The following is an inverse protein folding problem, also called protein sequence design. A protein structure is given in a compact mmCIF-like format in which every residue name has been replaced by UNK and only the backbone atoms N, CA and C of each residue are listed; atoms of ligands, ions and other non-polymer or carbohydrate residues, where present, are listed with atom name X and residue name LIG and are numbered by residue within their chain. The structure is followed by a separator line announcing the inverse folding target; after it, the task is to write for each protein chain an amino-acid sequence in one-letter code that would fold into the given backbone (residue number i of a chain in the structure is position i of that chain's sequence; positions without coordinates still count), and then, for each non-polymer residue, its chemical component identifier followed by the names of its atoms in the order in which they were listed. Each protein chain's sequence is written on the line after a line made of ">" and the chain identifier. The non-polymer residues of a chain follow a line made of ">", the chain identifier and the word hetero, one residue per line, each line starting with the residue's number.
data_IF_882788061150
#
_entry.id   IF_882788061150
#
_cell.length_a   1.000
_cell.length_b   1.000
_cell.length_c   1.000
_cell.angle_alpha   90.00
_cell.angle_beta   90.00
_cell.angle_gamma   90.00
#
_symmetry.space_group_name_H-M   'P 1'
#
loop_
_entity.id
_entity.type
_entity.pdbx_description
1 polymer ?
#
# COMPACT_ATOMS: atom_id res chain seq x y z
N UNK A 1 6.75 -0.55 -27.66
CA UNK A 1 6.69 0.27 -26.15
C UNK A 1 6.60 -0.60 -25.29
N UNK A 2 7.39 -1.51 -24.76
CA UNK A 2 7.46 -2.34 -23.96
C UNK A 2 6.98 -1.29 -22.26
N UNK A 3 5.51 -1.51 -22.35
CA UNK A 3 5.47 -1.17 -20.56
C UNK A 3 6.06 -2.22 -19.95
N UNK A 4 7.34 -1.56 -19.57
CA UNK A 4 7.68 -1.23 -17.92
C UNK A 4 6.97 -1.51 -17.15
N UNK A 5 6.66 -3.07 -16.75
CA UNK A 5 5.84 -3.13 -15.37
C UNK A 5 6.29 -1.65 -14.21
N UNK A 6 4.98 -1.02 -14.07
CA UNK A 6 5.23 -0.11 -13.52
C UNK A 6 5.30 -0.13 -12.06
N UNK A 7 6.98 0.56 -11.50
CA UNK A 7 6.55 0.51 -10.02
C UNK A 7 6.32 1.89 -9.67
N UNK A 8 4.87 1.96 -9.32
CA UNK A 8 5.02 3.41 -8.41
C UNK A 8 5.40 3.26 -6.85
N UNK A 9 5.78 4.47 -6.41
CA UNK A 9 5.89 4.75 -4.91
C UNK A 9 4.54 5.28 -4.12
N UNK A 10 4.20 4.41 -3.63
CA UNK A 10 2.98 4.79 -2.73
C UNK A 10 3.52 4.95 -0.89
N UNK A 11 3.11 5.87 -0.82
CA UNK A 11 2.80 6.07 0.59
C UNK A 11 1.83 5.32 1.75
N UNK A 12 2.33 4.60 2.81
CA UNK A 12 1.06 4.01 3.14
C UNK A 12 1.21 4.44 4.66
N UNK A 13 -0.04 4.86 5.53
CA UNK A 13 -0.07 5.54 6.41
C UNK A 13 -0.55 4.27 7.68
N UNK A 14 0.25 3.89 8.43
CA UNK A 14 -0.47 2.70 9.37
C UNK A 14 -0.96 3.14 10.51
N UNK A 15 -2.14 2.23 11.36
CA UNK A 15 -2.32 3.09 12.51
C UNK A 15 -2.74 1.56 13.31
N UNK A 16 -1.65 1.53 15.08
CA UNK A 16 -1.77 0.06 15.38
C UNK A 16 -3.25 0.50 16.29
N UNK A 17 -3.98 -0.30 15.87
CA UNK A 17 -5.94 -0.28 16.83
C UNK A 17 -5.43 -0.54 18.42
N UNK A 18 -4.05 -0.93 18.90
CA UNK A 18 -4.25 -1.38 20.22
C UNK A 18 -3.18 -0.57 21.15
N UNK A 19 -2.30 0.02 20.36
CA UNK A 19 -1.69 1.09 21.22
C UNK A 19 -2.21 2.47 20.86
N UNK A 20 -3.10 2.92 19.63
CA UNK A 20 -2.87 4.14 18.95
C UNK A 20 -1.90 5.01 18.24
N UNK A 21 -0.36 4.12 17.97
CA UNK A 21 0.72 4.68 17.70
C UNK A 21 0.45 4.90 15.55
N UNK A 22 1.11 5.51 15.15
CA UNK A 22 0.57 5.86 13.32
C UNK A 22 2.32 6.55 13.71
N UNK A 23 2.29 5.77 11.99
CA UNK A 23 3.41 5.92 11.48
C UNK A 23 3.46 5.93 9.68
N UNK A 24 3.96 6.27 9.44
CA UNK A 24 4.15 6.51 7.60
C UNK A 24 5.46 5.71 7.11
N UNK A 25 4.94 5.15 5.91
CA UNK A 25 6.39 4.43 5.53
C UNK A 25 5.77 4.24 4.00
N UNK A 26 6.91 4.41 2.71
CA UNK A 26 6.66 4.17 1.37
C UNK A 26 7.25 2.87 1.25
N UNK A 27 6.05 2.01 -0.37
CA UNK A 27 6.58 0.93 -0.69
C UNK A 27 6.87 1.30 -2.40
N UNK A 28 7.14 0.38 -3.09
CA UNK A 28 7.64 0.37 -4.33
C UNK A 28 6.47 -1.10 -4.77
N UNK A 29 5.51 -0.44 -5.35
CA UNK A 29 4.11 -1.15 -5.64
C UNK A 29 4.89 -1.88 -7.20
N UNK A 30 4.89 -3.17 -7.17
CA UNK A 30 5.12 -3.60 -8.89
C UNK A 30 4.00 -3.93 -9.27
N UNK A 31 3.66 -3.23 -10.31
CA UNK A 31 2.33 -4.25 -11.09
C UNK A 31 2.78 -5.38 -12.22
N UNK A 32 2.61 -6.58 -11.91
CA UNK A 32 2.64 -7.25 -13.02
C UNK A 32 1.34 -8.01 -13.74
N UNK A 33 1.36 -7.14 -15.37
CA UNK A 33 0.52 -7.62 -16.19
C UNK A 33 0.36 -8.64 -16.67
N UNK A 34 0.07 -10.01 -15.93
CA UNK A 34 0.28 -11.18 -17.76
C UNK A 34 -0.35 -11.51 -18.38
N UNK A 35 0.71 -11.17 -19.32
CA UNK A 35 0.21 -11.06 -20.87
C UNK A 35 -0.60 -12.35 -20.83
N UNK A 36 -1.18 -13.53 -20.36
CA UNK A 36 -1.88 -14.50 -21.04
C UNK A 36 -3.16 -14.33 -20.24
N UNK A 37 -3.30 -14.03 -19.22
CA UNK A 37 -4.11 -13.77 -18.22
C UNK A 37 -5.16 -12.55 -18.72
N UNK A 38 -6.40 -12.77 -19.45
CA UNK A 38 -7.44 -11.75 -20.33
C UNK A 38 -8.28 -11.46 -19.09
N UNK A 39 -7.92 -12.01 -17.90
CA UNK A 39 -9.00 -11.26 -16.85
C UNK A 39 -8.12 -10.78 -16.03
N UNK A 40 -7.20 -9.89 -16.34
CA UNK A 40 -7.07 -8.52 -15.67
C UNK A 40 -6.18 -9.12 -14.40
N UNK A 41 -5.87 -9.85 -13.74
CA UNK A 41 -4.94 -10.66 -12.54
C UNK A 41 -3.82 -9.97 -12.50
N UNK A 42 -4.00 -8.25 -11.92
CA UNK A 42 -2.57 -7.76 -11.39
C UNK A 42 -1.96 -8.21 -10.43
N UNK A 43 -1.02 -9.21 -10.28
CA UNK A 43 -0.27 -9.34 -9.57
C UNK A 43 0.74 -8.51 -8.78
N UNK A 44 0.18 -7.86 -7.40
CA UNK A 44 0.87 -6.59 -7.15
C UNK A 44 1.96 -7.39 -6.21
N UNK A 45 3.08 -6.41 -6.28
CA UNK A 45 4.06 -7.12 -5.39
C UNK A 45 4.59 -5.72 -4.59
N UNK A 46 4.46 -5.58 -3.20
CA UNK A 46 4.99 -4.28 -2.36
C UNK A 46 6.31 -4.88 -1.81
N UNK A 47 7.26 -3.97 -2.43
CA UNK A 47 8.55 -3.98 -1.58
C UNK A 47 8.58 -2.29 -0.84
N UNK A 48 9.38 -2.77 0.38
CA UNK A 48 9.07 -1.64 1.63
C UNK A 48 10.68 -1.04 1.23
N UNK A 49 11.14 0.18 1.84
CA UNK A 49 12.34 0.97 1.90
C UNK A 49 13.73 0.06 2.25
N UNK A 50 13.22 -0.78 3.03
CA UNK A 50 14.34 -1.43 3.69
C UNK A 50 14.45 -2.19 2.33
N UNK A 51 13.80 -2.79 1.17
CA UNK A 51 14.43 -3.89 0.05
C UNK A 51 13.22 -4.94 0.72
N UNK A 52 12.86 -5.03 1.51
CA UNK A 52 11.82 -6.51 1.43
C UNK A 52 10.20 -6.50 1.12
N UNK A 53 10.31 -7.91 -0.06
CA UNK A 53 8.94 -7.78 -0.72
C UNK A 53 8.10 -8.60 0.38
N UNK A 54 7.21 -8.13 0.59
CA UNK A 54 5.79 -8.11 0.93
C UNK A 54 5.10 -8.43 0.30
N UNK A 55 4.44 -9.90 0.61
CA UNK A 55 2.43 -10.21 -0.08
C UNK A 55 1.82 -10.16 0.11
N UNK A 56 1.60 -9.00 1.65
CA UNK A 56 0.56 -8.23 2.17
C UNK A 56 1.32 -6.97 3.28
N UNK A 57 1.14 -6.10 2.97
CA UNK A 57 1.70 -5.12 4.05
C UNK A 57 0.68 -4.78 5.01
N UNK A 58 -0.78 -5.56 4.72
CA UNK A 58 -1.71 -5.87 6.13
C UNK A 58 -1.25 -6.62 6.91
N UNK A 59 -0.79 -8.01 6.61
CA UNK A 59 -0.83 -8.98 7.08
C UNK A 59 0.52 -9.24 8.04
N UNK A 60 1.61 -8.26 7.48
CA UNK A 60 2.73 -8.34 8.09
C UNK A 60 3.25 -7.45 8.82
N UNK A 61 2.57 -6.40 8.66
CA UNK A 61 3.20 -4.82 9.67
C UNK A 61 2.90 -5.33 11.12
N UNK A 62 3.57 -5.32 11.84
CA UNK A 62 4.00 -4.98 13.52
C UNK A 62 3.91 -3.55 13.41
N UNK A 63 3.22 -3.16 14.54
CA UNK A 63 3.71 -2.29 15.81
C UNK A 63 5.08 -2.02 15.96
N UNK A 64 6.24 -1.54 16.25
CA UNK A 64 6.92 -1.29 16.36
C UNK A 64 7.45 -0.92 18.22
N UNK A 65 6.08 0.21 18.37
CA UNK A 65 6.07 0.59 19.97
C UNK A 65 5.47 -0.70 20.78
N UNK A 66 4.46 -1.57 20.40
CA UNK A 66 3.92 -2.63 21.38
C UNK A 66 3.65 -4.17 20.87
N UNK A 67 4.72 -4.63 19.33
CA UNK A 67 4.64 -5.90 18.89
C UNK A 67 3.41 -6.04 19.02
N UNK A 68 1.98 -5.48 18.77
CA UNK A 68 1.21 -5.83 18.05
C UNK A 68 1.04 -5.87 16.37
N UNK A 69 0.35 -6.92 16.04
CA UNK A 69 0.10 -7.35 14.17
C UNK A 69 -1.36 -6.87 14.00
N UNK A 70 -1.91 -5.85 15.30
CA UNK A 70 -3.43 -4.92 15.17
C UNK A 70 -3.40 -3.78 14.77
N UNK A 71 -2.75 -3.65 12.97
CA UNK A 71 -2.22 -2.69 12.40
C UNK A 71 -3.09 -2.37 11.14
N UNK A 72 -3.66 -1.01 11.00
CA UNK A 72 -4.49 -0.77 9.50
C UNK A 72 -3.93 -0.03 8.93
N UNK A 73 -4.18 -0.33 7.61
CA UNK A 73 -3.01 0.66 6.71
C UNK A 73 -4.47 1.97 6.39
N UNK A 74 -3.99 3.62 6.35
CA UNK A 74 -5.05 4.49 5.93
C UNK A 74 -4.74 4.93 5.11
N UNK A 75 -4.78 4.78 3.94
CA UNK A 75 -4.30 5.28 2.33
C UNK A 75 -4.34 7.05 2.79
N UNK A 76 -3.16 7.69 3.10
CA UNK A 76 -2.76 9.05 2.86
C UNK A 76 -3.26 9.66 1.40
N UNK A 77 -4.36 9.69 1.63
CA UNK A 77 -5.09 10.18 0.02
C UNK A 77 -6.47 9.83 -0.35
N UNK A 78 -7.14 9.39 0.47
CA UNK A 78 -8.74 9.00 1.09
C UNK A 78 -9.46 10.38 1.30
N UNK A 79 -8.91 11.49 1.26
CA UNK A 79 -9.67 12.85 1.30
C UNK A 79 -10.83 12.24 -0.12
N UNK A 80 -11.50 12.30 -0.15
CA UNK A 80 -12.45 12.38 -0.96
C UNK A 80 -12.07 13.52 -1.52
N UNK A 81 -12.34 13.76 -3.53
CA UNK A 81 -12.67 15.12 -3.95
C UNK A 81 -13.50 15.69 -3.18
N UNK A 82 -13.71 16.42 -2.82
CA UNK A 82 -15.11 17.91 -2.71
C UNK A 82 -15.26 18.04 -3.91
N UNK A 83 -16.72 17.50 -4.28
CA UNK A 83 -16.70 17.74 -5.34
C UNK A 83 -18.11 19.12 -4.93
N UNK A 84 -17.74 20.14 -5.30
CA UNK A 84 -18.00 21.38 -5.32
C UNK A 84 -19.25 21.56 -6.30
N UNK A 85 -20.98 21.45 -5.89
CA UNK A 85 -21.11 22.58 -6.80
C UNK A 85 -22.10 23.43 -6.08
N UNK A 86 -21.26 24.93 -5.89
CA UNK A 86 -21.32 25.99 -6.04
C UNK A 86 -22.19 25.92 -7.92
N UNK A 87 -23.49 26.65 -7.50
CA UNK A 87 -24.71 26.54 -8.44
C UNK A 87 -26.36 26.76 -7.84
#
# INVERSE_FOLDING_TARGET
>A
MTSEPGAVSETFAFACRSCGHTWEATFQVMFFTDPTDAAGLHTQEYVDEDGVAIRSPLTDAVCTRCGSRRVRVTTPGAGRPAHDPAG
#
